data_IF_570557939568
#
_entry.id   IF_570557939568
#
_cell.length_a   1.000
_cell.length_b   1.000
_cell.length_c   1.000
_cell.angle_alpha   90.00
_cell.angle_beta   90.00
_cell.angle_gamma   90.00
#
_symmetry.space_group_name_H-M   'P 1'
#
loop_
_entity.id
_entity.type
_entity.pdbx_description
1 polymer ?
#
# COMPACT_ATOMS: atom_id res chain seq x y z
N UNK A 1 25.87 -2.71 -23.33
CA UNK A 1 24.70 -2.40 -23.31
C UNK A 1 24.36 -1.33 -24.31
N UNK A 2 22.90 -1.08 -24.67
CA UNK A 2 22.55 0.29 -24.79
C UNK A 2 22.60 1.33 -23.54
N UNK A 3 22.55 2.60 -23.97
CA UNK A 3 22.59 3.98 -23.07
C UNK A 3 21.05 3.69 -22.15
N UNK A 4 21.25 3.39 -21.38
CA UNK A 4 19.42 3.31 -20.60
C UNK A 4 18.94 4.60 -20.44
N UNK A 5 19.36 5.41 -20.64
CA UNK A 5 18.58 7.30 -21.39
C UNK A 5 17.98 6.93 -23.25
N UNK A 6 18.34 5.98 -23.39
CA UNK A 6 18.31 6.49 -24.94
C UNK A 6 16.80 6.66 -25.06
N UNK A 7 16.70 7.58 -26.36
CA UNK A 7 15.15 8.20 -26.53
C UNK A 7 14.61 9.26 -25.62
N UNK A 8 14.93 9.29 -24.64
CA UNK A 8 14.80 10.21 -23.20
C UNK A 8 14.53 11.33 -23.72
N UNK A 9 14.96 11.99 -24.84
CA UNK A 9 15.45 13.76 -25.78
C UNK A 9 13.87 13.44 -26.36
N UNK A 10 13.67 12.22 -26.89
CA UNK A 10 12.53 12.33 -27.90
C UNK A 10 10.77 12.51 -27.68
N UNK A 11 11.22 12.70 -26.02
CA UNK A 11 9.49 12.69 -25.08
C UNK A 11 9.68 14.12 -25.37
N UNK A 12 8.22 14.80 -25.74
CA UNK A 12 8.30 16.14 -25.40
C UNK A 12 7.28 16.22 -23.60
N UNK A 13 8.52 16.45 -22.63
CA UNK A 13 8.65 16.69 -21.43
C UNK A 13 7.37 17.88 -20.75
N UNK A 14 8.05 18.64 -22.28
CA UNK A 14 7.18 20.11 -21.71
C UNK A 14 5.60 19.93 -21.79
N UNK A 15 5.21 19.38 -22.64
CA UNK A 15 3.56 18.46 -22.91
C UNK A 15 3.20 17.78 -21.55
N UNK A 16 3.78 17.20 -20.72
CA UNK A 16 3.50 16.33 -20.08
C UNK A 16 3.55 17.02 -18.55
N UNK A 17 3.01 16.46 -17.64
CA UNK A 17 2.64 17.42 -15.77
C UNK A 17 2.99 16.18 -15.02
N UNK A 18 3.76 17.14 -13.87
CA UNK A 18 3.46 16.19 -12.76
C UNK A 18 3.33 17.21 -11.59
N UNK A 19 3.67 16.73 -10.46
CA UNK A 19 3.12 17.81 -9.02
C UNK A 19 2.98 19.43 -9.25
N UNK A 20 4.60 19.62 -9.77
CA UNK A 20 4.51 21.24 -9.80
C UNK A 20 3.99 21.88 -11.06
N UNK A 21 3.64 21.56 -11.85
CA UNK A 21 3.19 21.40 -13.43
C UNK A 21 3.54 20.92 -14.35
N UNK A 22 4.87 21.33 -15.08
CA UNK A 22 5.44 21.11 -16.47
C UNK A 22 6.07 20.32 -16.19
N UNK A 23 6.86 19.04 -16.76
CA UNK A 23 7.85 18.08 -16.55
C UNK A 23 9.63 18.07 -17.22
N UNK A 24 9.90 19.06 -17.82
CA UNK A 24 10.66 19.78 -18.63
C UNK A 24 12.15 19.57 -17.73
N UNK A 25 11.96 19.40 -16.24
CA UNK A 25 12.89 19.21 -15.53
C UNK A 25 13.48 17.76 -15.07
N UNK A 26 12.48 16.62 -15.59
CA UNK A 26 12.59 14.66 -15.07
C UNK A 26 13.74 14.51 -16.35
N UNK A 27 13.92 15.04 -17.26
CA UNK A 27 15.05 14.14 -18.05
C UNK A 27 16.48 14.44 -17.31
N UNK A 28 16.48 15.80 -16.58
CA UNK A 28 17.95 16.34 -15.75
C UNK A 28 18.05 15.38 -14.90
N UNK A 29 16.58 15.12 -14.00
CA UNK A 29 16.62 14.43 -12.74
C UNK A 29 17.31 13.06 -12.82
N UNK A 30 16.67 12.27 -14.10
CA UNK A 30 16.53 10.97 -14.49
C UNK A 30 18.22 10.90 -15.19
N UNK A 31 19.03 11.96 -15.59
CA UNK A 31 20.59 11.92 -16.15
C UNK A 31 21.08 11.68 -14.48
N UNK A 32 20.93 12.98 -14.07
CA UNK A 32 21.41 13.23 -12.06
C UNK A 32 21.51 11.47 -11.40
N UNK A 33 20.88 10.48 -11.51
CA UNK A 33 20.57 9.67 -10.84
C UNK A 33 21.80 8.06 -11.52
N UNK A 34 22.73 8.95 -12.59
CA UNK A 34 23.75 8.59 -12.72
C UNK A 34 25.41 8.86 -12.05
N UNK A 35 25.19 10.55 -11.87
CA UNK A 35 25.92 11.18 -11.51
C UNK A 35 27.29 10.34 -10.09
N UNK A 36 28.52 10.53 -10.36
CA UNK A 36 29.26 9.92 -9.45
C UNK A 36 29.22 10.68 -8.04
N UNK A 37 28.30 11.66 -7.80
CA UNK A 37 28.28 12.17 -6.51
C UNK A 37 27.06 11.70 -5.83
N UNK A 38 27.23 10.83 -4.87
CA UNK A 38 26.04 10.80 -3.75
C UNK A 38 24.93 11.25 -3.37
N UNK A 39 25.49 12.73 -3.06
CA UNK A 39 24.75 13.83 -2.81
C UNK A 39 23.83 14.04 -3.96
N UNK A 40 24.45 14.47 -5.06
CA UNK A 40 23.64 14.64 -6.27
C UNK A 40 22.60 13.62 -6.51
N UNK A 41 22.53 12.55 -6.42
CA UNK A 41 22.00 11.58 -6.97
C UNK A 41 20.69 11.43 -5.99
N UNK A 42 21.58 10.88 -4.96
CA UNK A 42 19.39 11.23 -3.42
C UNK A 42 18.97 12.74 -3.72
N UNK A 43 19.73 13.90 -3.88
CA UNK A 43 18.97 14.60 -3.76
C UNK A 43 17.82 14.78 -5.36
N UNK A 44 18.83 14.17 -6.37
CA UNK A 44 18.11 13.80 -7.45
C UNK A 44 16.44 13.29 -7.73
N UNK A 45 17.08 12.12 -6.72
CA UNK A 45 15.90 11.01 -6.32
C UNK A 45 15.02 11.80 -5.72
N UNK A 46 15.01 12.04 -4.56
CA UNK A 46 14.50 12.73 -3.88
C UNK A 46 13.58 14.21 -4.68
N UNK A 47 13.96 15.42 -5.21
CA UNK A 47 12.84 15.59 -6.73
C UNK A 47 12.44 15.11 -7.37
N UNK A 48 12.60 13.77 -7.99
CA UNK A 48 12.01 13.13 -9.01
C UNK A 48 10.76 12.61 -8.51
N UNK A 49 11.34 11.79 -6.70
CA UNK A 49 10.08 11.26 -6.34
C UNK A 49 9.37 11.85 -5.46
N UNK A 50 9.25 13.07 -5.30
CA UNK A 50 7.98 14.68 -4.84
C UNK A 50 7.64 15.08 -6.06
N UNK A 51 8.29 15.02 -7.42
CA UNK A 51 7.72 15.59 -8.36
C UNK A 51 6.72 14.76 -9.43
N UNK A 52 6.91 13.17 -10.05
CA UNK A 52 5.98 12.20 -10.60
C UNK A 52 5.87 11.87 -9.46
N UNK A 53 5.76 11.26 -7.85
CA UNK A 53 4.78 10.09 -6.99
C UNK A 53 4.88 11.87 -5.98
N UNK A 54 3.98 12.85 -5.61
CA UNK A 54 4.00 13.28 -4.45
C UNK A 54 2.28 12.86 -3.78
N UNK A 55 2.49 12.24 -2.42
CA UNK A 55 1.67 11.73 -1.88
C UNK A 55 0.98 10.37 -2.26
N UNK A 56 1.41 9.97 -3.53
CA UNK A 56 0.55 9.25 -3.68
C UNK A 56 0.14 9.17 -4.90
N UNK A 57 0.10 11.09 -5.26
CA UNK A 57 -0.12 10.56 -6.56
C UNK A 57 0.10 10.59 -8.24
N UNK A 58 -0.12 10.18 -9.31
CA UNK A 58 0.35 9.86 -10.64
C UNK A 58 0.22 10.44 -11.60
N UNK A 59 1.00 11.31 -12.51
CA UNK A 59 0.98 12.20 -13.47
C UNK A 59 1.00 11.74 -15.19
N UNK A 60 0.88 12.42 -15.53
CA UNK A 60 1.53 11.78 -17.58
C UNK A 60 2.91 11.99 -17.55
N UNK A 61 3.92 12.53 -16.76
CA UNK A 61 5.31 12.39 -16.44
C UNK A 61 5.60 11.02 -15.77
N UNK A 62 4.49 10.60 -15.05
CA UNK A 62 4.97 9.60 -14.09
C UNK A 62 5.07 7.90 -14.98
N UNK A 63 4.22 7.86 -15.76
CA UNK A 63 4.31 6.79 -16.87
C UNK A 63 5.17 6.94 -17.68
N UNK A 64 5.96 8.22 -18.17
CA UNK A 64 6.93 8.59 -19.43
C UNK A 64 8.48 8.02 -18.76
N UNK A 65 8.35 8.37 -17.65
CA UNK A 65 9.30 8.02 -16.58
C UNK A 65 9.79 6.56 -16.56
N UNK A 66 8.72 5.76 -16.27
CA UNK A 66 8.31 4.31 -16.30
C UNK A 66 9.81 3.40 -16.93
N UNK A 67 9.87 3.56 -18.65
CA UNK A 67 11.07 3.15 -19.02
C UNK A 67 12.46 2.91 -18.76
N UNK A 68 12.88 4.32 -18.49
CA UNK A 68 14.32 4.75 -18.06
C UNK A 68 14.23 4.31 -16.70
N UNK A 69 13.63 4.66 -15.94
CA UNK A 69 13.76 4.10 -14.53
C UNK A 69 14.20 2.72 -14.64
N UNK A 70 13.43 1.71 -14.88
CA UNK A 70 13.49 0.33 -15.46
C UNK A 70 15.09 -0.11 -16.10
N UNK A 71 15.28 0.75 -17.12
CA UNK A 71 16.57 0.44 -17.71
C UNK A 71 17.45 1.13 -16.55
N UNK A 72 17.23 2.21 -16.08
CA UNK A 72 18.25 2.45 -14.59
C UNK A 72 18.69 1.26 -13.81
N UNK A 73 17.77 0.89 -13.64
CA UNK A 73 17.58 -0.64 -12.83
C UNK A 73 18.11 -1.93 -13.40
N UNK A 74 18.41 -1.83 -14.50
CA UNK A 74 18.33 -2.89 -15.09
C UNK A 74 20.39 -2.22 -15.75
N UNK A 75 20.76 -1.32 -15.45
CA UNK A 75 22.26 -1.51 -15.76
C UNK A 75 23.37 -1.57 -14.80
N UNK A 76 24.12 -2.25 -14.82
CA UNK A 76 25.12 -2.06 -13.96
C UNK A 76 26.26 -1.33 -13.74
N UNK A 77 26.20 -0.51 -14.73
CA UNK A 77 26.63 1.03 -14.64
C UNK A 77 26.18 2.19 -13.59
N UNK A 78 24.55 2.06 -13.38
CA UNK A 78 23.99 2.67 -12.40
C UNK A 78 23.72 2.33 -11.02
N UNK A 79 24.70 3.57 -10.06
CA UNK A 79 24.78 3.18 -8.57
C UNK A 79 23.59 3.28 -8.01
N UNK A 80 23.26 3.07 -6.89
CA UNK A 80 22.56 2.75 -6.34
C UNK A 80 20.57 2.20 -7.03
N UNK A 81 20.72 1.44 -7.77
CA UNK A 81 19.53 0.48 -8.48
C UNK A 81 18.42 -0.04 -7.89
N UNK A 82 18.37 -0.24 -6.54
CA UNK A 82 17.21 -0.31 -6.09
C UNK A 82 16.46 0.90 -5.92
N UNK A 83 17.02 2.21 -6.26
CA UNK A 83 16.21 3.18 -5.94
C UNK A 83 15.17 3.56 -7.03
N UNK A 84 15.83 3.58 -8.41
CA UNK A 84 14.99 3.89 -9.72
C UNK A 84 13.69 2.78 -9.70
N UNK A 85 13.88 1.43 -9.13
CA UNK A 85 13.11 0.03 -9.32
C UNK A 85 12.09 0.28 -8.07
N UNK A 86 12.40 0.92 -7.36
CA UNK A 86 11.44 0.87 -5.99
C UNK A 86 10.61 2.52 -6.39
N UNK A 87 10.81 3.54 -7.02
CA UNK A 87 10.25 4.11 -7.41
C UNK A 87 9.58 3.64 -8.58
N UNK A 88 10.04 3.55 -9.53
CA UNK A 88 8.86 2.56 -10.82
C UNK A 88 7.81 2.06 -10.03
N UNK A 89 8.13 1.12 -9.00
CA UNK A 89 7.08 0.18 -8.26
C UNK A 89 5.80 1.31 -7.67
N UNK A 90 6.02 2.17 -6.39
CA UNK A 90 5.76 3.45 -6.02
C UNK A 90 4.91 4.15 -7.84
N UNK A 91 5.15 3.89 -8.56
CA UNK A 91 4.75 4.75 -9.44
C UNK A 91 3.40 4.07 -10.25
N UNK A 92 3.75 2.47 -10.09
CA UNK A 92 2.80 1.79 -10.42
C UNK A 92 1.11 1.54 -9.37
N UNK A 93 1.69 1.45 -8.20
CA UNK A 93 0.99 1.05 -7.39
C UNK A 93 0.43 2.26 -6.04
N UNK A 94 0.70 3.49 -6.42
CA UNK A 94 0.87 4.67 -5.01
C UNK A 94 1.27 3.31 -3.94
N UNK A 95 0.38 3.56 -2.79
CA UNK A 95 0.45 3.25 -1.75
C UNK A 95 0.54 2.11 -1.75
N UNK A 96 1.19 0.88 -1.06
CA UNK A 96 1.07 -0.53 -0.86
C UNK A 96 -0.24 -1.00 -0.27
N UNK A 97 -0.34 0.10 0.97
CA UNK A 97 -1.20 -0.11 1.96
C UNK A 97 -3.03 0.12 1.64
N UNK A 98 -2.71 0.42 0.07
CA UNK A 98 -4.30 1.03 -0.17
C UNK A 98 -4.54 -0.72 -1.13
N UNK A 99 -3.98 -1.27 -1.15
CA UNK A 99 -3.98 -3.18 -2.07
C UNK A 99 -3.55 -3.89 -0.91
N UNK A 100 -3.26 -3.76 0.62
CA UNK A 100 -2.57 -4.67 1.33
C UNK A 100 -4.25 -5.10 2.15
N UNK A 101 -4.17 -6.05 2.38
CA UNK A 101 -3.25 -7.77 2.17
C UNK A 101 -4.25 -8.31 0.76
N UNK A 102 -4.71 -8.10 -0.08
CA UNK A 102 -5.44 -8.58 -1.10
C UNK A 102 -4.47 -8.49 -2.47
N UNK A 103 -3.84 -7.94 -2.70
CA UNK A 103 -2.88 -7.35 -3.69
C UNK A 103 -3.98 -6.65 -4.81
N UNK A 104 -3.83 -5.98 -5.93
CA UNK A 104 -4.30 -5.31 -6.83
C UNK A 104 -5.42 -5.43 -7.63
N UNK A 105 -6.67 -4.88 -7.02
CA UNK A 105 -7.84 -5.65 -8.08
C UNK A 105 -7.80 -5.09 -8.91
N UNK A 106 -6.97 -4.92 -9.84
CA UNK A 106 -7.06 -4.65 -11.42
C UNK A 106 -8.04 -4.70 -12.24
N UNK A 107 -9.00 -5.53 -12.43
CA UNK A 107 -9.98 -5.61 -13.07
C UNK A 107 -11.15 -4.92 -12.63
N UNK A 108 -11.08 -4.52 -11.22
CA UNK A 108 -12.32 -3.75 -11.00
C UNK A 108 -11.55 -2.11 -10.71
N UNK A 109 -9.89 -1.73 -11.01
CA UNK A 109 -9.17 -0.16 -11.41
C UNK A 109 -10.08 -0.12 -12.79
N UNK A 110 -9.34 -1.15 -13.28
CA UNK A 110 -9.61 -0.93 -14.95
C UNK A 110 -10.83 -0.54 -14.98
N UNK A 111 -12.29 -1.59 -14.52
CA UNK A 111 -13.14 -0.92 -15.10
C UNK A 111 -13.86 0.50 -14.04
N UNK A 112 -13.26 0.92 -13.57
CA UNK A 112 -13.72 2.37 -12.60
C UNK A 112 -12.62 3.44 -13.56
N UNK A 113 -11.70 3.13 -14.03
CA UNK A 113 -11.12 3.86 -15.28
C UNK A 113 -11.89 4.55 -16.29
N UNK A 114 -12.37 3.12 -16.71
CA UNK A 114 -12.95 2.96 -18.01
C UNK A 114 -14.28 4.00 -17.90
N UNK A 115 -15.30 3.65 -16.50
CA UNK A 115 -16.17 4.44 -16.44
C UNK A 115 -16.11 5.72 -16.98
N UNK A 116 -15.61 6.40 -15.97
CA UNK A 116 -14.80 7.62 -15.71
C UNK A 116 -14.30 8.37 -17.08
N UNK A 117 -13.79 7.44 -17.84
CA UNK A 117 -13.68 8.02 -19.55
C UNK A 117 -14.51 7.83 -20.23
N UNK A 118 -15.84 7.53 -19.91
CA UNK A 118 -16.74 7.08 -20.65
C UNK A 118 -18.08 8.07 -20.36
N UNK A 119 -17.63 9.00 -19.28
CA UNK A 119 -18.55 9.40 -18.60
C UNK A 119 -18.86 10.88 -19.22
N UNK A 120 -20.21 11.32 -18.96
CA UNK A 120 -20.62 12.87 -19.97
C UNK A 120 -20.16 14.09 -19.09
N UNK A 121 -19.28 14.53 -18.89
CA UNK A 121 -18.73 15.37 -17.70
C UNK A 121 -20.03 16.26 -17.14
N UNK A 122 -20.92 17.05 -18.29
CA UNK A 122 -21.80 17.96 -17.41
C UNK A 122 -22.90 17.09 -16.83
N UNK A 123 -22.92 15.47 -17.10
CA UNK A 123 -24.28 14.88 -16.71
C UNK A 123 -23.50 14.23 -15.21
N UNK A 124 -22.16 14.16 -15.55
CA UNK A 124 -21.66 14.33 -13.83
C UNK A 124 -21.93 15.23 -12.63
N UNK A 125 -21.53 16.48 -13.52
CA UNK A 125 -22.31 17.49 -12.75
C UNK A 125 -23.12 17.42 -12.59
N UNK A 126 -24.27 17.20 -13.39
CA UNK A 126 -25.77 17.51 -12.62
C UNK A 126 -25.83 16.62 -11.80
N UNK A 127 -25.33 15.19 -11.89
CA UNK A 127 -25.51 14.04 -10.89
C UNK A 127 -24.87 14.50 -9.15
N UNK A 128 -23.44 15.12 -8.98
CA UNK A 128 -23.27 15.84 -7.96
C UNK A 128 -23.69 17.09 -7.59
N UNK A 129 -24.55 17.86 -8.14
CA UNK A 129 -25.60 18.97 -8.09
C UNK A 129 -26.61 18.13 -7.36
N UNK A 130 -27.49 17.11 -8.09
CA UNK A 130 -28.49 16.58 -7.03
C UNK A 130 -27.94 16.00 -5.97
N UNK A 131 -26.99 14.96 -5.72
CA UNK A 131 -26.54 14.80 -4.52
C UNK A 131 -26.22 15.89 -3.26
N UNK A 132 -26.22 16.66 -3.86
CA UNK A 132 -26.01 17.97 -2.65
C UNK A 132 -27.28 18.16 -2.68
N UNK A 133 -28.21 18.36 -3.24
CA UNK A 133 -29.67 18.81 -3.25
C UNK A 133 -30.59 17.51 -1.99
N UNK A 134 -29.97 16.37 -2.37
CA UNK A 134 -31.09 15.68 -1.91
C UNK A 134 -29.83 15.50 -0.55
N UNK A 135 -29.27 16.07 0.33
CA UNK A 135 -28.88 16.36 2.08
C UNK A 135 -30.49 16.28 2.96
N UNK A 136 -30.35 14.96 3.50
CA UNK A 136 -31.48 15.00 4.56
C UNK A 136 -31.54 16.25 5.66
N UNK A 137 -30.43 16.73 6.00
CA UNK A 137 -30.51 18.14 6.51
C UNK A 137 -29.11 18.89 6.61
N UNK A 138 -29.12 20.20 6.92
CA UNK A 138 -28.40 21.78 6.98
C UNK A 138 -27.52 21.46 7.40
N UNK A 139 -26.70 20.00 7.97
CA UNK A 139 -25.68 19.81 8.35
C UNK A 139 -25.15 19.03 7.36
N UNK A 140 -25.42 17.96 6.66
CA UNK A 140 -25.00 16.96 6.05
C UNK A 140 -24.99 18.21 4.66
N UNK A 141 -25.93 18.99 3.97
CA UNK A 141 -25.79 19.74 2.78
C UNK A 141 -24.66 20.56 2.84
N UNK A 142 -23.96 21.45 3.91
CA UNK A 142 -22.87 22.05 3.78
C UNK A 142 -21.80 21.17 4.09
N UNK A 143 -21.55 19.54 4.11
CA UNK A 143 -20.34 18.54 4.06
C UNK A 143 -20.93 18.28 2.66
N UNK A 144 -21.65 18.15 2.40
CA UNK A 144 -21.67 17.68 0.83
C UNK A 144 -21.46 18.99 -0.46
N UNK A 145 -21.34 20.35 0.03
CA UNK A 145 -21.36 21.21 -1.08
C UNK A 145 -19.97 21.56 -0.60
N UNK A 146 -19.30 20.84 0.72
CA UNK A 146 -17.94 21.21 0.48
C UNK A 146 -17.35 20.43 -0.34
N UNK A 147 -17.53 19.41 -0.26
CA UNK A 147 -17.27 17.84 -1.32
C UNK A 147 -16.93 18.45 -2.68
N UNK A 148 -18.31 18.77 -3.23
CA UNK A 148 -18.91 19.24 -4.59
C UNK A 148 -17.46 20.34 -4.73
N UNK A 149 -17.10 21.13 -4.10
CA UNK A 149 -16.32 22.92 -4.37
C UNK A 149 -15.40 22.02 -4.69
N UNK A 150 -14.87 21.05 -3.69
CA UNK A 150 -13.47 20.35 -3.79
C UNK A 150 -13.04 19.41 -4.69
N UNK A 151 -14.51 18.82 -5.38
CA UNK A 151 -14.21 17.72 -6.50
C UNK A 151 -14.22 18.45 -7.73
N UNK A 152 -13.21 18.09 -8.31
CA UNK A 152 -12.75 18.36 -10.50
C UNK A 152 -12.89 17.32 -10.96
N UNK A 153 -14.04 17.27 -11.99
CA UNK A 153 -14.02 15.32 -12.34
C UNK A 153 -12.91 15.64 -13.40
N UNK A 154 -12.79 16.50 -14.07
CA UNK A 154 -11.75 16.11 -15.49
C UNK A 154 -10.07 16.00 -14.73
N UNK A 155 -9.88 16.83 -13.33
CA UNK A 155 -9.00 16.25 -13.02
C UNK A 155 -9.10 14.96 -12.59
N UNK A 156 -10.23 13.98 -11.88
CA UNK A 156 -9.88 13.39 -10.90
C UNK A 156 -9.98 11.97 -12.49
N UNK A 157 -10.70 12.23 -13.54
CA UNK A 157 -10.17 11.18 -14.24
C UNK A 157 -8.89 11.40 -15.11
N UNK A 158 -8.18 12.56 -14.99
CA UNK A 158 -7.13 12.96 -15.90
C UNK A 158 -5.99 11.71 -14.40
N UNK A 159 -6.20 12.02 -13.58
CA UNK A 159 -4.99 11.41 -12.85
C UNK A 159 -5.25 9.85 -12.83
N UNK A 160 -7.02 9.42 -12.67
CA UNK A 160 -7.42 8.20 -12.91
C UNK A 160 -6.42 6.99 -14.15
N UNK A 161 -6.43 7.78 -15.42
CA UNK A 161 -5.89 7.33 -16.40
C UNK A 161 -4.38 7.46 -16.15
N UNK A 162 -3.56 8.83 -15.89
CA UNK A 162 -2.53 8.69 -15.41
C UNK A 162 -1.74 7.63 -14.37
N UNK A 163 -2.49 7.20 -13.33
CA UNK A 163 -2.19 6.10 -12.77
C UNK A 163 -2.32 4.90 -13.11
N UNK A 164 -3.30 4.60 -13.51
CA UNK A 164 -3.53 2.97 -14.33
C UNK A 164 -2.07 2.77 -15.71
N UNK A 165 -1.96 4.49 -16.47
CA UNK A 165 -0.85 4.33 -17.75
C UNK A 165 0.46 4.21 -16.83
N UNK A 166 0.69 4.71 -15.46
CA UNK A 166 1.71 3.78 -14.96
C UNK A 166 2.22 2.57 -14.74
N UNK A 167 0.73 2.20 -13.90
CA UNK A 167 0.85 0.53 -13.85
C UNK A 167 1.19 0.06 -14.99
N UNK A 168 0.71 0.10 -16.09
CA UNK A 168 0.53 -0.50 -17.10
C UNK A 168 2.44 -0.24 -17.90
N UNK A 169 2.57 0.75 -17.93
CA UNK A 169 4.12 1.04 -18.22
C UNK A 169 5.16 0.10 -17.20
N UNK A 170 4.82 -0.01 -15.94
CA UNK A 170 5.66 -0.83 -15.11
C UNK A 170 5.12 -2.52 -15.78
N UNK A 171 4.10 -2.93 -15.92
CA UNK A 171 3.34 -3.93 -16.14
C UNK A 171 4.52 -4.63 -17.39
N UNK A 172 4.19 -3.61 -18.64
CA UNK A 172 5.21 -3.66 -19.94
C UNK A 172 6.61 -4.26 -19.38
N UNK A 173 7.24 -3.77 -18.32
CA UNK A 173 8.59 -4.20 -17.79
C UNK A 173 9.05 -4.48 -16.99
N UNK A 174 8.14 -5.60 -17.03
CA UNK A 174 8.20 -7.00 -15.99
C UNK A 174 9.57 -7.85 -16.53
N UNK A 175 9.48 -7.84 -17.61
CA UNK A 175 10.56 -8.94 -18.45
C UNK A 175 12.17 -8.41 -17.80
N UNK A 176 12.37 -7.34 -17.75
CA UNK A 176 13.39 -6.30 -17.02
C UNK A 176 13.12 -6.94 -15.57
N UNK A 177 12.23 -6.61 -15.13
CA UNK A 177 12.56 -6.79 -13.32
C UNK A 177 12.34 -8.16 -13.15
N UNK A 178 11.93 -9.04 -13.93
CA UNK A 178 12.12 -10.43 -13.73
C UNK A 178 13.80 -11.25 -13.88
N UNK A 179 14.77 -10.22 -14.52
CA UNK A 179 16.08 -10.24 -14.77
C UNK A 179 16.70 -10.31 -13.56
N UNK A 180 16.55 -9.19 -13.10
CA UNK A 180 16.99 -8.40 -11.63
C UNK A 180 16.50 -9.58 -10.54
N UNK A 181 15.95 -10.41 -10.70
CA UNK A 181 15.17 -11.22 -9.50
C UNK A 181 16.75 -12.20 -9.34
N UNK A 182 17.85 -11.97 -9.87
CA UNK A 182 19.35 -12.95 -10.16
C UNK A 182 20.13 -12.03 -10.15
N UNK A 183 19.87 -10.94 -9.75
CA UNK A 183 21.53 -9.56 -9.69
C UNK A 183 21.94 -10.25 -8.28
N UNK A 184 23.28 -9.65 -8.26
CA UNK A 184 23.96 -9.87 -7.04
C UNK A 184 23.75 -9.23 -6.06
N UNK A 185 23.10 -7.65 -6.37
CA UNK A 185 22.68 -7.21 -4.96
C UNK A 185 21.72 -7.57 -4.64
N UNK A 186 21.49 -7.36 -3.41
CA UNK A 186 20.39 -8.04 -2.37
C UNK A 186 19.06 -7.23 -2.57
N UNK A 187 19.86 -6.04 -2.46
CA UNK A 187 18.71 -4.77 -2.28
C UNK A 187 17.71 -4.86 -3.99
N UNK A 188 18.28 -5.06 -4.95
CA UNK A 188 17.87 -4.84 -6.21
C UNK A 188 17.32 -6.03 -6.41
N UNK A 189 17.57 -7.37 -5.99
CA UNK A 189 16.76 -8.87 -5.76
C UNK A 189 15.55 -8.41 -4.70
N UNK A 190 15.33 -7.87 -4.08
CA UNK A 190 14.36 -7.45 -2.74
C UNK A 190 13.52 -7.06 -3.38
N UNK A 191 13.83 -5.41 -3.98
CA UNK A 191 12.94 -4.37 -4.58
C UNK A 191 12.06 -5.47 -5.72
N UNK A 192 13.05 -5.98 -6.43
CA UNK A 192 12.38 -6.61 -7.46
C UNK A 192 11.38 -7.80 -7.13
N UNK A 193 11.72 -8.62 -6.40
CA UNK A 193 11.07 -9.81 -5.98
C UNK A 193 9.40 -8.79 -5.01
N UNK A 194 9.65 -7.55 -4.46
CA UNK A 194 8.61 -6.79 -3.88
C UNK A 194 8.21 -6.20 -5.34
N UNK A 195 8.58 -5.80 -6.40
CA UNK A 195 7.67 -4.97 -7.54
C UNK A 195 6.78 -6.28 -8.09
N UNK A 196 7.24 -7.26 -8.41
CA UNK A 196 6.36 -8.51 -9.33
C UNK A 196 5.20 -9.18 -8.57
N UNK A 197 5.10 -8.84 -7.05
CA UNK A 197 4.17 -9.03 -6.19
C UNK A 197 2.41 -8.43 -6.96
N UNK A 198 2.80 -7.09 -7.37
CA UNK A 198 1.80 -6.27 -7.74
C UNK A 198 0.92 -6.49 -8.76
N UNK A 199 1.11 -7.78 -9.91
CA UNK A 199 1.01 -8.10 -11.06
C UNK A 199 -0.23 -9.46 -11.41
N UNK A 200 -0.89 -9.42 -10.90
CA UNK A 200 -1.48 -10.60 -10.54
C UNK A 200 -2.14 -11.11 -12.25
N UNK A 201 -2.06 -10.07 -13.28
CA UNK A 201 -2.37 -10.58 -14.77
C UNK A 201 -1.00 -11.44 -15.22
N UNK A 202 0.09 -10.99 -14.45
CA UNK A 202 1.52 -11.58 -14.71
C UNK A 202 1.94 -12.84 -13.83
N UNK A 203 1.04 -13.28 -13.13
CA UNK A 203 1.47 -14.13 -12.02
C UNK A 203 1.75 -15.46 -12.32
N UNK A 204 1.49 -16.21 -13.25
CA UNK A 204 1.95 -17.41 -13.98
C UNK A 204 3.32 -17.10 -14.19
N UNK A 205 4.05 -16.00 -15.30
CA UNK A 205 5.69 -15.78 -15.30
C UNK A 205 6.46 -15.29 -13.87
N UNK A 206 5.71 -14.68 -12.83
CA UNK A 206 6.42 -14.15 -11.99
C UNK A 206 6.66 -15.18 -10.90
N UNK A 207 5.75 -16.20 -10.73
CA UNK A 207 5.70 -17.28 -9.86
C UNK A 207 6.81 -18.32 -10.32
N UNK A 208 6.77 -18.79 -11.49
CA UNK A 208 7.78 -19.39 -12.24
C UNK A 208 9.41 -18.77 -11.76
N UNK A 209 9.63 -18.00 -11.83
CA UNK A 209 10.90 -17.20 -10.91
C UNK A 209 10.90 -17.22 -10.02
N UNK A 210 10.37 -17.23 -9.42
CA UNK A 210 10.01 -16.49 -7.51
C UNK A 210 10.18 -17.78 -7.35
N UNK A 211 9.45 -18.97 -7.67
CA UNK A 211 9.68 -20.73 -7.07
C UNK A 211 11.52 -20.80 -6.81
N UNK A 212 12.50 -20.85 -7.85
CA UNK A 212 13.75 -21.09 -7.57
C UNK A 212 14.45 -19.91 -7.16
N UNK A 213 13.77 -18.60 -7.21
CA UNK A 213 14.40 -17.93 -5.98
C UNK A 213 14.16 -18.18 -4.72
N UNK A 214 12.87 -18.79 -4.37
CA UNK A 214 12.81 -18.58 -2.89
C UNK A 214 13.38 -20.00 -2.36
N UNK A 215 13.96 -21.15 -3.44
CA UNK A 215 14.42 -22.18 -3.03
C UNK A 215 15.97 -22.01 -2.73
N UNK A 216 16.98 -21.06 -3.29
CA UNK A 216 18.16 -20.73 -3.02
C UNK A 216 18.40 -19.59 -3.00
N UNK A 217 17.67 -18.69 -1.92
CA UNK A 217 17.76 -17.15 -1.73
C UNK A 217 18.21 -17.42 0.14
N UNK A 218 18.76 -16.85 0.30
CA UNK A 218 19.51 -16.79 2.08
C UNK A 218 19.66 -15.33 2.30
N UNK A 219 19.26 -14.35 1.79
CA UNK A 219 19.01 -12.71 2.33
C UNK A 219 17.78 -12.88 2.70
N UNK A 220 17.47 -12.82 3.93
CA UNK A 220 16.17 -12.58 4.89
C UNK A 220 15.37 -11.29 4.32
N UNK A 221 15.67 -10.48 3.57
CA UNK A 221 15.12 -9.64 2.64
C UNK A 221 14.48 -9.95 1.81
N UNK A 222 15.12 -10.49 0.64
CA UNK A 222 14.77 -11.07 -0.20
C UNK A 222 13.90 -12.42 -0.40
N UNK A 223 14.25 -13.16 0.79
CA UNK A 223 12.83 -14.40 0.99
C UNK A 223 12.01 -13.77 1.31
N UNK A 224 11.57 -12.78 2.41
CA UNK A 224 10.73 -11.92 2.78
C UNK A 224 9.45 -11.58 1.65
N UNK A 225 10.12 -10.42 0.96
CA UNK A 225 9.86 -9.73 -0.51
C UNK A 225 9.34 -11.17 -1.68
N UNK A 226 9.87 -12.24 -1.50
CA UNK A 226 9.35 -13.13 -2.61
C UNK A 226 8.33 -14.18 -2.12
N UNK A 227 8.47 -13.98 -0.91
CA UNK A 227 7.39 -14.92 0.35
C UNK A 227 5.88 -14.54 0.05
N UNK A 228 5.89 -12.74 0.66
CA UNK A 228 4.61 -12.27 0.25
C UNK A 228 4.69 -12.27 -1.29
N UNK A 229 5.54 -11.44 -1.83
CA UNK A 229 4.65 -11.81 -3.39
C UNK A 229 3.97 -13.20 -3.90
N UNK A 230 4.89 -14.20 -3.37
CA UNK A 230 4.04 -15.60 -3.31
C UNK A 230 2.51 -15.43 -3.12
N UNK A 231 2.51 -14.94 -2.05
CA UNK A 231 0.58 -15.12 -1.44
C UNK A 231 0.45 -14.08 -2.41
N UNK A 232 0.38 -13.03 -2.18
CA UNK A 232 -0.11 -11.78 -3.39
C UNK A 232 -0.42 -12.62 -4.65
N UNK A 233 0.25 -12.98 -5.12
CA UNK A 233 0.14 -13.66 -6.99
C UNK A 233 -0.46 -15.60 -7.07
N UNK A 234 -1.34 -15.79 -5.26
CA UNK A 234 -1.65 -16.87 -5.79
C UNK A 234 -1.11 -18.17 -5.61
N UNK A 235 0.20 -18.04 -5.47
CA UNK A 235 1.04 -19.25 -5.76
C UNK A 235 1.22 -20.48 -5.19
N UNK A 236 -0.25 -21.06 -5.01
CA UNK A 236 -0.71 -22.32 -4.26
C UNK A 236 0.51 -23.56 -4.57
N UNK A 237 1.18 -23.90 -5.82
CA UNK A 237 2.20 -24.66 -6.06
C UNK A 237 3.32 -24.65 -5.48
N UNK A 238 3.35 -23.59 -4.28
CA UNK A 238 5.15 -23.00 -4.10
C UNK A 238 4.64 -23.37 -2.12
N UNK A 239 3.07 -23.45 -2.06
CA UNK A 239 3.28 -24.57 -0.55
C UNK A 239 3.48 -25.14 0.29
N UNK A 240 4.76 -26.08 -0.16
CA UNK A 240 5.71 -26.70 0.27
C UNK A 240 7.04 -26.13 0.89
N UNK A 241 7.10 -25.83 -0.28
CA UNK A 241 8.57 -24.68 0.10
C UNK A 241 7.96 -23.57 0.86
N UNK A 242 6.82 -23.07 1.39
CA UNK A 242 6.27 -21.94 1.68
C UNK A 242 6.43 -22.49 3.32
N UNK A 243 5.72 -23.59 3.39
CA UNK A 243 5.76 -24.64 4.49
C UNK A 243 7.30 -24.64 5.47
N UNK A 244 7.91 -25.15 4.32
CA UNK A 244 9.26 -25.20 4.76
C UNK A 244 9.88 -24.08 5.49
N UNK A 245 9.75 -22.76 4.68
CA UNK A 245 10.29 -21.67 5.50
C UNK A 245 9.47 -21.18 6.58
N UNK A 246 8.39 -21.40 6.79
CA UNK A 246 7.26 -21.09 8.23
C UNK A 246 8.05 -22.46 9.11
N UNK A 247 8.83 -23.38 8.59
CA UNK A 247 9.29 -23.98 9.72
C UNK A 247 10.81 -24.01 10.29
N UNK A 248 11.44 -22.70 9.32
CA UNK A 248 12.42 -22.52 10.04
C UNK A 248 12.66 -21.89 11.00
N UNK A 249 13.90 -21.23 11.78
CA UNK A 249 14.72 -20.38 12.62
C UNK A 249 15.06 -18.73 12.52
N UNK A 250 14.71 -18.73 11.03
CA UNK A 250 15.17 -17.16 10.84
C UNK A 250 13.44 -16.24 10.89
N UNK A 251 13.42 -15.26 11.94
CA UNK A 251 11.90 -14.79 12.27
C UNK A 251 11.45 -14.03 11.46
N UNK A 252 11.89 -13.28 10.19
CA UNK A 252 11.87 -12.53 9.05
C UNK A 252 11.06 -13.54 7.73
N UNK A 253 11.81 -14.29 7.81
CA UNK A 253 11.23 -15.56 6.39
C UNK A 253 10.58 -16.02 7.14
N UNK A 254 10.11 -16.90 8.45
CA UNK A 254 9.00 -17.74 9.02
C UNK A 254 7.81 -16.31 9.28
N UNK A 255 7.86 -15.26 9.46
CA UNK A 255 6.76 -14.55 9.78
C UNK A 255 6.22 -14.14 8.20
N UNK A 256 7.03 -14.24 7.09
CA UNK A 256 6.51 -13.50 5.25
C UNK A 256 5.68 -15.03 5.06
N UNK A 257 6.49 -16.14 5.38
CA UNK A 257 5.86 -17.55 5.21
C UNK A 257 4.16 -17.21 5.45
N UNK A 258 4.31 -16.69 7.30
CA UNK A 258 2.72 -17.41 7.99
C UNK A 258 1.65 -16.11 6.71
N UNK A 259 2.35 -14.77 6.45
CA UNK A 259 1.61 -14.24 5.67
C UNK A 259 0.97 -14.49 4.25
N UNK A 260 2.08 -15.63 3.91
CA UNK A 260 1.85 -15.88 2.74
C UNK A 260 0.82 -17.18 2.50
N UNK A 261 0.87 -17.96 3.77
CA UNK A 261 0.23 -19.04 3.79
C UNK A 261 -1.38 -18.91 4.15
N UNK A 262 -1.62 -17.69 4.97
CA UNK A 262 -2.99 -17.19 5.21
C UNK A 262 -3.47 -16.33 4.18
N UNK A 263 -2.81 -15.59 3.11
CA UNK A 263 -3.49 -15.33 2.14
C UNK A 263 -3.69 -16.46 0.97
N UNK A 264 -3.54 -17.38 0.73
CA UNK A 264 -3.63 -18.94 0.05
C UNK A 264 -4.63 -19.48 1.11
N UNK A 265 -4.98 -19.54 1.96
CA UNK A 265 -6.17 -20.08 2.58
C UNK A 265 -5.47 -21.13 3.73
N UNK A 266 -4.23 -20.78 3.86
CA UNK A 266 -3.86 -21.81 5.34
C UNK A 266 -3.75 -21.04 6.13
N UNK A 267 -4.69 -21.36 7.35
CA UNK A 267 -4.68 -20.56 8.15
C UNK A 267 -4.68 -22.06 9.85
N UNK A 268 -4.02 -22.70 9.93
CA UNK A 268 -3.20 -23.58 11.06
C UNK A 268 -2.66 -22.78 11.91
N UNK A 269 -2.61 -23.35 13.24
CA UNK A 269 -2.09 -22.83 14.21
C UNK A 269 -0.74 -22.09 14.68
N UNK A 270 0.01 -22.59 13.57
CA UNK A 270 1.16 -21.95 13.39
C UNK A 270 1.34 -20.84 12.74
N UNK A 271 0.65 -20.24 11.57
CA UNK A 271 0.31 -19.52 10.61
C UNK A 271 -0.07 -18.42 12.07
N UNK A 272 -1.37 -18.68 12.43
CA UNK A 272 -1.85 -17.53 13.76
C UNK A 272 -0.96 -17.31 14.93
N UNK A 273 -0.24 -18.14 15.51
CA UNK A 273 0.78 -17.94 16.38
C UNK A 273 1.26 -16.68 16.09
N UNK A 274 2.39 -17.05 14.56
CA UNK A 274 2.87 -16.40 14.14
C UNK A 274 2.50 -15.11 13.99
N UNK A 275 1.37 -14.85 12.94
CA UNK A 275 0.50 -13.31 12.76
C UNK A 275 0.46 -12.61 14.17
N UNK A 276 -0.72 -13.76 14.87
CA UNK A 276 -0.61 -12.54 16.32
C UNK A 276 0.69 -12.43 17.17
N UNK A 277 1.70 -13.17 17.03
CA UNK A 277 3.11 -12.59 17.83
C UNK A 277 3.36 -11.79 17.19
N UNK A 278 3.89 -11.30 15.71
CA UNK A 278 4.20 -10.11 15.24
C UNK A 278 3.35 -8.80 15.53
N UNK A 279 1.73 -8.68 15.70
CA UNK A 279 0.99 -7.56 16.08
C UNK A 279 1.56 -7.11 17.03
N UNK A 280 1.69 -7.85 18.55
CA UNK A 280 2.49 -7.65 20.05
C UNK A 280 4.00 -6.92 19.94
N UNK A 281 4.90 -8.08 19.03
CA UNK A 281 6.25 -7.81 19.13
C UNK A 281 6.86 -8.53 17.70
N UNK A 282 6.83 -7.63 16.66
CA UNK A 282 7.13 -7.95 15.46
C UNK A 282 8.59 -7.89 15.61
N UNK A 283 9.30 -8.84 14.34
CA UNK A 283 10.74 -9.55 14.90
C UNK A 283 11.24 -8.06 14.39
N UNK A 284 12.67 -7.89 14.43
CA UNK A 284 13.66 -7.19 13.58
C UNK A 284 13.94 -7.64 12.01
N UNK A 285 13.28 -6.74 10.99
CA UNK A 285 13.46 -7.29 9.82
C UNK A 285 12.81 -6.26 8.90
N UNK A 286 13.83 -6.03 7.62
CA UNK A 286 14.07 -4.96 6.83
C UNK A 286 12.73 -5.40 5.48
N UNK A 287 11.92 -4.70 4.94
CA UNK A 287 11.14 -5.40 3.64
C UNK A 287 10.37 -3.81 3.39
N UNK A 288 10.61 -3.71 1.67
CA UNK A 288 9.81 -2.66 1.22
C UNK A 288 8.22 -2.55 1.67
N UNK A 289 7.40 -3.81 1.93
CA UNK A 289 6.56 -3.71 2.13
C UNK A 289 5.89 -3.27 3.33
N UNK A 290 4.63 -1.89 3.28
CA UNK A 290 4.16 -1.22 4.30
C UNK A 290 5.96 -0.11 4.93
N UNK A 291 6.75 0.03 4.13
CA UNK A 291 8.17 0.65 4.29
C UNK A 291 8.67 0.09 5.71
N UNK A 292 8.22 -1.33 6.04
CA UNK A 292 8.48 -2.10 6.87
C UNK A 292 7.84 -2.58 8.47
N UNK A 293 6.44 -1.91 8.18
CA UNK A 293 5.69 -2.49 9.00
C UNK A 293 4.93 -3.34 9.33
N UNK A 294 5.62 -4.44 9.75
CA UNK A 294 5.39 -5.83 9.21
C UNK A 294 4.03 -6.29 10.91
N UNK A 295 4.25 -5.73 11.59
CA UNK A 295 3.11 -5.50 12.76
C UNK A 295 1.84 -5.23 11.92
N UNK A 296 1.88 -3.97 11.30
CA UNK A 296 0.52 -3.62 10.49
C UNK A 296 0.00 -4.60 9.30
N UNK A 297 0.54 -5.10 8.61
CA UNK A 297 0.57 -6.13 7.60
C UNK A 297 0.08 -7.54 8.19
N UNK A 298 0.61 -7.94 9.25
CA UNK A 298 -0.49 -8.89 10.19
C UNK A 298 -1.43 -8.24 10.82
N UNK A 299 -2.00 -7.28 11.17
CA UNK A 299 -3.36 -6.84 11.76
C UNK A 299 -3.71 -7.42 10.75
N UNK A 300 -3.53 -6.57 9.31
CA UNK A 300 -4.20 -6.22 7.81
C UNK A 300 -4.55 -7.98 7.29
N UNK A 301 -3.43 -9.05 7.82
CA UNK A 301 -3.27 -10.18 7.15
C UNK A 301 -5.03 -11.04 8.18
N UNK A 302 -4.67 -10.82 9.49
CA UNK A 302 -5.54 -11.22 10.17
C UNK A 302 -7.22 -10.57 10.20
N UNK A 303 -7.26 -9.41 9.76
CA UNK A 303 -8.84 -8.92 9.53
C UNK A 303 -9.23 -9.52 8.06
N UNK A 304 -8.24 -9.89 7.22
CA UNK A 304 -8.89 -10.25 6.24
C UNK A 304 -9.47 -11.80 5.97
N UNK A 305 -9.09 -12.38 7.14
CA UNK A 305 -9.77 -14.05 7.22
C UNK A 305 -11.37 -14.08 7.56
N UNK A 306 -12.03 -14.74 7.01
CA UNK A 306 -13.35 -15.26 6.81
C UNK A 306 -14.14 -15.67 7.95
N UNK A 307 -13.28 -15.60 8.75
CA UNK A 307 -13.39 -15.94 10.50
C UNK A 307 -12.84 -15.87 11.25
N UNK A 308 -11.85 -14.56 11.75
CA UNK A 308 -10.83 -14.39 12.79
C UNK A 308 -10.97 -15.50 13.82
N UNK A 309 -10.31 -15.83 14.09
CA UNK A 309 -10.01 -16.56 15.80
C UNK A 309 -10.25 -14.97 17.02
N UNK A 310 -10.57 -15.73 17.79
CA UNK A 310 -10.78 -14.62 19.17
C UNK A 310 -9.07 -14.13 19.43
N UNK A 311 -8.31 -15.06 19.55
CA UNK A 311 -6.71 -14.53 19.66
C UNK A 311 -6.31 -13.52 18.47
N UNK A 312 -7.12 -13.85 17.51
CA UNK A 312 -6.71 -12.49 16.44
C UNK A 312 -6.96 -11.41 17.06
N UNK A 313 -8.49 -11.41 16.93
CA UNK A 313 -8.99 -10.26 17.55
C UNK A 313 -8.28 -9.29 19.35
N UNK A 314 -7.91 -10.42 20.34
CA UNK A 314 -7.09 -10.01 20.98
C UNK A 314 -5.92 -9.56 20.81
N UNK A 315 -5.08 -9.98 19.94
CA UNK A 315 -3.27 -9.98 19.37
C UNK A 315 -3.55 -8.51 18.47
N UNK A 316 -4.47 -8.30 18.15
CA UNK A 316 -4.74 -6.93 17.08
C UNK A 316 -5.09 -5.69 18.45
N UNK A 317 -5.61 -5.87 19.36
CA UNK A 317 -5.98 -4.84 19.91
C UNK A 317 -5.07 -4.38 21.43
N UNK A 318 -4.33 -5.54 21.73
CA UNK A 318 -3.21 -5.39 22.18
C UNK A 318 -2.03 -4.80 21.64
N UNK A 319 -1.51 -5.31 20.39
CA UNK A 319 -0.95 -4.22 19.19
C UNK A 319 -1.26 -3.14 19.37
N UNK A 320 -2.45 -2.80 19.02
CA UNK A 320 -2.88 -1.36 18.77
C UNK A 320 -2.96 -0.50 20.11
N UNK A 321 -2.75 -1.04 21.50
CA UNK A 321 -2.87 -0.60 22.97
C UNK A 321 -0.88 0.26 23.19
N UNK A 322 -0.01 -0.56 21.74
CA UNK A 322 1.12 -0.69 22.25
C UNK A 322 1.45 0.68 20.87
N UNK A 323 0.63 0.86 20.33
CA UNK A 323 1.13 1.43 19.27
C UNK A 323 1.22 3.31 19.36
N UNK A 324 1.87 3.81 18.77
CA UNK A 324 1.66 5.71 19.56
C UNK A 324 1.56 6.11 17.41
N UNK A 325 1.05 7.49 17.75
CA UNK A 325 1.38 8.06 16.30
C UNK A 325 0.45 8.01 15.10
N UNK A 326 1.11 8.29 13.91
CA UNK A 326 0.63 7.95 12.52
C UNK A 326 0.09 6.27 12.30
N UNK A 327 1.05 5.43 13.45
CA UNK A 327 0.98 4.02 13.24
C UNK A 327 -0.30 3.44 14.02
N UNK A 328 -0.87 4.07 14.39
CA UNK A 328 -1.95 3.63 15.09
C UNK A 328 -3.29 3.79 14.69
N UNK A 329 -3.41 4.51 13.59
CA UNK A 329 -4.80 5.24 12.12
C UNK A 329 -5.21 3.53 11.48
N UNK A 330 -4.21 3.15 11.16
CA UNK A 330 -4.37 2.04 10.00
C UNK A 330 -5.08 0.59 10.98
N UNK A 331 -4.35 0.47 12.47
CA UNK A 331 -4.56 -0.79 13.28
C UNK A 331 -5.84 0.23 13.93
N UNK A 332 -6.26 1.07 14.10
CA UNK A 332 -7.56 1.21 14.39
C UNK A 332 -8.62 1.29 13.89
N UNK A 333 -8.12 1.11 12.58
CA UNK A 333 -9.52 1.00 11.30
C UNK A 333 -9.59 -0.64 11.26
N UNK A 334 -8.23 -1.17 11.36
CA UNK A 334 -8.71 -2.55 10.97
C UNK A 334 -9.16 -3.39 12.47
N UNK A 335 -9.28 -2.95 13.62
CA UNK A 335 -9.52 -2.99 14.81
C UNK A 335 -11.20 -3.03 14.87
N UNK A 336 -11.75 -1.96 14.46
CA UNK A 336 -13.38 -1.36 14.03
C UNK A 336 -13.69 -2.39 13.06
N UNK A 337 -13.06 -2.25 12.33
CA UNK A 337 -13.81 -3.69 11.27
C UNK A 337 -14.06 -4.90 11.64
N UNK A 338 -13.01 -5.32 12.06
CA UNK A 338 -12.80 -6.83 12.87
C UNK A 338 -14.28 -7.04 13.97
N UNK A 339 -13.93 -5.60 14.66
CA UNK A 339 -14.56 -6.39 16.37
C UNK A 339 -16.44 -5.34 15.68
N UNK A 340 -16.83 -4.32 14.91
CA UNK A 340 -17.60 -4.08 14.37
C UNK A 340 -18.59 -4.47 13.04
N UNK A 341 -17.33 -4.98 12.06
CA UNK A 341 -18.02 -5.26 10.57
C UNK A 341 -18.06 -3.87 9.76
N UNK A 342 -19.72 -4.23 9.42
CA UNK A 342 -19.51 -2.66 8.48
C UNK A 342 -20.04 -1.58 9.57
N UNK A 343 -19.30 -0.38 8.83
CA UNK A 343 -19.84 0.69 9.83
C UNK A 343 -21.60 1.29 10.25
N UNK A 344 -21.43 1.65 11.50
CA UNK A 344 -23.00 2.15 12.05
C UNK A 344 -23.22 3.02 12.36
N UNK A 345 -23.63 4.45 11.82
CA UNK A 345 -24.44 5.86 12.42
C UNK A 345 -25.49 6.15 13.35
N UNK A 346 -25.76 6.35 14.60
CA UNK A 346 -24.34 6.28 15.51
C UNK A 346 -24.50 5.07 16.14
N UNK A 347 -23.21 4.72 16.93
CA UNK A 347 -22.77 3.63 17.60
C UNK A 347 -23.96 3.51 18.19
N UNK A 348 -23.94 2.40 19.19
CA UNK A 348 -25.30 2.23 20.51
C UNK A 348 -24.62 2.51 21.25
N UNK A 349 -25.84 2.87 22.61
CA UNK A 349 -25.03 3.26 23.73
C UNK A 349 -23.84 2.21 24.25
N UNK A 350 -22.54 2.20 25.12
CA UNK A 350 -21.53 1.92 25.34
C UNK A 350 -21.64 0.23 26.37
N UNK A 351 -22.90 0.05 27.07
CA UNK A 351 -23.73 -0.56 28.04
C UNK A 351 -24.29 -2.05 27.13
N UNK A 352 -24.39 -1.28 25.42
CA UNK A 352 -25.02 -1.92 24.78
C UNK A 352 -24.10 -2.87 23.47
N UNK A 353 -23.18 -2.66 23.90
CA UNK A 353 -22.24 -3.56 23.17
C UNK A 353 -21.72 -4.47 23.47
N UNK A 354 -20.92 -5.32 22.54
CA UNK A 354 -20.44 -6.74 23.24
C UNK A 354 -19.37 -6.28 23.98
N UNK A 355 -19.12 -7.62 24.69
CA UNK A 355 -17.54 -7.44 25.79
C UNK A 355 -16.15 -6.87 24.86
N UNK A 356 -16.02 -7.26 23.65
CA UNK A 356 -14.99 -7.15 22.38
C UNK A 356 -15.30 -6.20 21.87
N UNK A 357 -16.36 -5.60 21.70
CA UNK A 357 -16.51 -4.05 20.85
C UNK A 357 -16.44 -3.06 22.52
N UNK A 358 -16.63 -3.53 23.32
CA UNK A 358 -16.63 -2.65 24.19
C UNK A 358 -14.93 -2.55 24.62
N UNK A 359 -14.04 -3.35 24.80
CA UNK A 359 -13.22 -3.49 24.60
C UNK A 359 -12.08 -2.58 23.63
N UNK A 360 -12.84 -2.72 22.84
CA UNK A 360 -11.79 -2.08 20.97
C UNK A 360 -12.48 -0.77 21.11
N UNK A 361 -13.70 0.09 22.19
CA UNK A 361 -13.32 1.46 22.09
C UNK A 361 -12.63 1.90 23.57
N UNK A 362 -12.84 1.34 24.40
CA UNK A 362 -11.70 1.52 25.51
C UNK A 362 -9.99 1.83 24.88
N UNK A 363 -9.47 0.79 24.13
CA UNK A 363 -7.89 0.39 23.85
C UNK A 363 -7.89 2.02 22.59
N UNK A 364 -9.05 2.55 22.46
CA UNK A 364 -8.97 3.56 21.52
C UNK A 364 -9.24 4.89 22.48
N UNK A 365 -9.94 5.01 23.62
CA UNK A 365 -10.12 5.71 24.08
C UNK A 365 -8.66 5.89 25.31
N UNK A 366 -7.79 4.85 25.18
CA UNK A 366 -6.66 4.84 26.23
C UNK A 366 -5.36 5.14 25.29
N UNK A 367 -5.41 5.24 23.92
CA UNK A 367 -4.44 5.75 22.83
C UNK A 367 -3.82 7.19 23.81
N UNK A 368 -2.58 7.31 23.64
CA UNK A 368 -1.84 8.46 23.59
C UNK A 368 -2.63 9.49 23.41
N UNK A 369 -2.36 11.07 23.69
CA UNK A 369 -2.82 12.09 23.21
C UNK A 369 -2.40 12.62 22.39
N UNK A 370 -1.14 12.39 21.97
CA UNK A 370 -0.30 12.70 20.34
C UNK A 370 -1.17 11.91 19.11
N UNK A 371 -1.90 10.61 19.30
CA UNK A 371 -2.30 10.12 18.13
C UNK A 371 -3.88 10.90 18.23
N UNK A 372 -4.42 11.64 18.94
CA UNK A 372 -5.99 12.14 19.20
C UNK A 372 -5.56 13.22 18.22
N UNK A 373 -4.43 14.06 18.08
CA UNK A 373 -4.31 15.45 17.14
C UNK A 373 -4.05 15.28 15.89
N UNK A 374 -4.60 14.33 15.29
CA UNK A 374 -4.58 13.73 14.00
C UNK A 374 -5.90 13.53 13.45
N UNK A 375 -5.96 14.24 12.24
CA UNK A 375 -7.40 14.37 11.93
C UNK A 375 -8.08 13.07 11.15
N UNK A 376 -6.35 12.14 10.48
CA UNK A 376 -6.70 10.85 10.18
C UNK A 376 -7.69 10.00 11.25
N UNK A 377 -6.93 9.48 12.07
CA UNK A 377 -7.63 8.89 13.44
C UNK A 377 -9.11 9.49 13.26
N UNK A 378 -9.71 10.53 13.60
CA UNK A 378 -10.63 11.35 13.53
C UNK A 378 -11.80 10.54 12.77
N UNK A 379 -11.19 10.73 11.31
CA UNK A 379 -12.10 10.18 10.12
C UNK A 379 -12.57 8.99 10.28
N UNK A 380 -11.47 8.18 10.54
CA UNK A 380 -11.58 6.89 10.93
C UNK A 380 -12.76 6.35 12.06
N UNK A 381 -12.32 7.39 12.98
CA UNK A 381 -13.24 6.94 14.36
C UNK A 381 -14.81 7.35 14.19
N UNK A 382 -14.82 8.70 13.33
CA UNK A 382 -16.24 9.15 12.95
C UNK A 382 -16.50 8.47 11.92
N UNK A 383 -15.89 6.96 11.16
CA UNK A 383 -16.63 6.58 9.70
C UNK A 383 -17.68 5.43 10.93
N UNK A 384 -17.02 4.90 11.59
CA UNK A 384 -17.51 4.05 12.97
C UNK A 384 -18.61 4.43 13.62
N UNK A 385 -18.43 5.89 13.66
CA UNK A 385 -19.57 6.56 14.56
C UNK A 385 -19.20 6.63 16.26
N UNK A 386 -17.55 5.95 16.22
CA UNK A 386 -17.08 6.76 17.64
C UNK A 386 -16.79 7.80 17.52
N UNK A 387 -17.02 8.54 18.95
CA UNK A 387 -16.56 9.95 19.25
C UNK A 387 -15.52 9.99 18.89
N UNK A 388 -15.20 11.48 18.18
CA UNK A 388 -13.92 11.56 17.01
C UNK A 388 -13.21 13.13 18.07
N UNK A 389 -13.49 13.44 19.30
CA UNK A 389 -13.37 13.71 20.64
C UNK A 389 -12.25 12.99 21.29
N UNK A 390 -11.29 13.22 22.17
CA UNK A 390 -10.51 12.31 22.83
C UNK A 390 -11.56 12.21 24.29
N UNK A 391 -11.65 13.39 24.97
CA UNK A 391 -12.69 13.21 26.26
C UNK A 391 -14.39 13.22 25.78
N UNK A 392 -14.88 13.04 24.94
CA UNK A 392 -16.06 12.67 24.25
C UNK A 392 -16.04 10.94 24.37
N UNK A 393 -14.92 10.43 23.85
CA UNK A 393 -14.55 9.10 23.46
C UNK A 393 -14.39 8.18 25.07
N UNK A 394 -13.52 8.89 25.61
CA UNK A 394 -13.64 8.39 27.08
C UNK A 394 -14.39 8.50 27.43
N UNK A 395 -15.62 9.51 27.94
CA UNK A 395 -16.67 9.37 28.75
C UNK A 395 -17.48 8.15 27.81
N UNK A 396 -17.75 8.14 26.68
CA UNK A 396 -18.40 7.25 25.83
C UNK A 396 -17.60 5.78 26.73
N UNK A 397 -16.43 5.50 26.38
CA UNK A 397 -16.47 4.42 26.80
C UNK A 397 -16.35 3.79 28.36
N UNK A 398 -16.75 4.84 29.53
CA UNK A 398 -16.65 5.07 31.01
C UNK A 398 -15.50 5.21 31.40
N UNK A 399 -14.77 6.10 30.71
CA UNK A 399 -13.06 5.99 31.31
C UNK A 399 -13.34 7.59 31.87
N UNK A 400 -13.58 7.62 32.89
CA UNK A 400 -13.82 9.23 33.58
C UNK A 400 -11.96 9.75 33.24
#
# INVERSE_FOLDING_TARGET
MSDPLEGLDGIDWAGLDHAYGSAEDVPGLLRTLRSPDQEERHGAFGELFTNIYHQGSRYTASAAAVPFLLALAADPGTPDRAYPLYLATALAIGFDEAHLPAGVAIADWRDAVARMAAADPEAEERRLDAWVAGAADDHERRDREFDRKMYDFDHARRAAEAELAAYDAVRAGLPTVHALLTEADDGVRATAAYTVGWFPEESAASLAVLGPLLDSERHPEVAMSALISTGLLGGRDLLPLIRERLAGDEPGPRWAAAVALARLGETGPRVLAELTACCVSPPEAETDFLSGDLSLLSHMTLAALDDPPAEAVDAVLEGLARTSDNRSFPVAEVALKMVFGTPVRPLPPFADLTAVQQRAVRTIAELPSDSWRWGNLLGILGTWGVPADHDECRRYAGLA
#
